data_IF_722333375678
#
_entry.id   IF_722333375678
#
_cell.length_a   1.000
_cell.length_b   1.000
_cell.length_c   1.000
_cell.angle_alpha   90.00
_cell.angle_beta   90.00
_cell.angle_gamma   90.00
#
_symmetry.space_group_name_H-M   'P 1'
#
loop_
_entity.id
_entity.type
_entity.pdbx_description
1 polymer ?
#
# COMPACT_ATOMS: atom_id res chain seq x y z
N UNK A 1 -22.49 65.13 23.57
CA UNK A 1 -22.19 64.14 24.27
C UNK A 1 -22.76 63.17 22.78
N UNK A 2 -21.31 62.73 22.34
CA UNK A 2 -21.61 61.11 21.33
C UNK A 2 -20.15 60.82 20.91
N UNK A 3 -20.16 59.39 20.62
CA UNK A 3 -18.80 59.05 20.32
C UNK A 3 -18.58 57.99 21.38
N UNK A 4 -19.03 56.40 21.92
CA UNK A 4 -19.32 56.02 21.33
C UNK A 4 -17.89 54.81 20.92
N UNK A 5 -17.38 54.11 21.28
CA UNK A 5 -17.60 52.88 20.84
C UNK A 5 -17.00 52.26 19.69
N UNK A 6 -14.87 52.07 19.44
CA UNK A 6 -14.95 51.73 18.30
C UNK A 6 -13.40 51.18 19.18
N UNK A 7 -13.19 50.20 19.57
CA UNK A 7 -11.95 49.87 19.97
C UNK A 7 -11.47 48.71 20.57
N UNK A 8 -11.96 47.43 20.20
CA UNK A 8 -11.73 45.94 20.88
C UNK A 8 -12.02 44.83 19.87
N UNK A 9 -12.25 45.34 18.58
CA UNK A 9 -12.13 44.19 17.31
C UNK A 9 -10.66 44.50 16.58
N UNK A 10 -9.28 43.82 16.83
CA UNK A 10 -8.51 43.84 15.93
C UNK A 10 -7.18 42.91 15.94
N UNK A 11 -7.99 41.91 16.86
CA UNK A 11 -6.51 40.94 17.57
C UNK A 11 -6.83 39.41 17.25
N UNK A 12 -7.37 39.06 16.82
CA UNK A 12 -7.90 37.51 16.06
C UNK A 12 -7.93 37.04 14.52
N UNK A 13 -6.79 36.93 14.06
CA UNK A 13 -6.09 36.48 12.96
C UNK A 13 -4.84 36.66 13.04
N UNK A 14 -4.37 35.31 13.68
CA UNK A 14 -2.90 35.60 13.47
C UNK A 14 -2.43 34.04 13.74
N UNK A 15 -3.25 33.03 13.19
CA UNK A 15 -2.51 31.38 13.27
C UNK A 15 -3.14 30.80 12.24
N UNK A 16 -2.76 31.37 11.19
CA UNK A 16 -2.39 30.35 9.84
C UNK A 16 -1.45 29.47 10.05
N UNK A 17 -1.80 28.10 10.50
CA UNK A 17 -1.32 27.00 10.56
C UNK A 17 -0.63 26.62 9.28
N UNK A 18 1.25 27.60 9.44
CA UNK A 18 2.26 26.75 8.09
C UNK A 18 1.88 24.86 8.27
N UNK A 19 1.01 24.51 7.92
CA UNK A 19 1.54 23.08 7.36
C UNK A 19 2.71 23.19 6.69
N UNK A 20 3.58 22.10 7.35
CA UNK A 20 4.83 22.41 6.34
C UNK A 20 4.50 21.52 5.35
N UNK A 21 5.05 21.98 3.74
CA UNK A 21 5.35 20.86 2.78
C UNK A 21 5.62 19.70 3.14
N UNK A 22 4.44 18.45 3.09
CA UNK A 22 5.29 17.22 3.51
C UNK A 22 5.58 16.76 2.73
N UNK A 23 7.24 16.74 3.02
CA UNK A 23 8.08 15.70 2.42
C UNK A 23 7.75 14.84 1.43
N UNK A 24 7.60 15.51 -0.29
CA UNK A 24 7.71 14.46 -1.26
C UNK A 24 9.04 14.37 -0.90
N UNK A 25 9.61 12.94 -1.32
CA UNK A 25 10.51 12.36 -0.70
C UNK A 25 11.23 13.15 -2.06
N UNK A 26 12.45 13.50 -1.85
CA UNK A 26 13.32 14.52 -2.80
C UNK A 26 13.68 13.64 -3.79
N UNK A 27 13.21 14.15 -4.85
CA UNK A 27 13.48 13.53 -6.27
C UNK A 27 15.39 14.07 -6.79
N UNK A 28 16.39 13.90 -5.81
CA UNK A 28 17.56 13.76 -6.24
C UNK A 28 17.98 12.69 -6.54
N UNK A 29 18.32 12.49 -8.07
CA UNK A 29 19.31 12.18 -9.21
C UNK A 29 20.39 12.52 -8.46
N UNK A 30 21.69 11.71 -8.18
CA UNK A 30 23.12 12.00 -7.97
C UNK A 30 23.52 11.52 -7.14
N UNK A 31 24.08 10.10 -8.02
CA UNK A 31 25.49 10.30 -7.65
C UNK A 31 26.04 9.08 -6.12
N UNK A 32 26.63 7.64 -6.49
CA UNK A 32 26.80 6.93 -5.50
C UNK A 32 28.68 7.50 -4.67
N UNK A 33 28.56 7.72 -3.84
CA UNK A 33 29.65 7.46 -2.50
C UNK A 33 30.07 6.42 -1.11
N UNK A 34 30.27 5.58 -0.94
CA UNK A 34 30.23 4.89 0.14
C UNK A 34 30.59 5.50 1.18
N UNK A 35 30.09 5.80 2.40
CA UNK A 35 30.72 5.62 3.50
C UNK A 35 29.99 4.56 4.61
N UNK A 36 30.98 3.25 4.87
CA UNK A 36 31.08 2.92 6.27
C UNK A 36 30.66 4.16 7.49
N UNK A 37 29.86 3.45 8.62
CA UNK A 37 30.18 3.57 9.52
C UNK A 37 29.78 2.81 10.95
N UNK A 38 30.20 1.78 10.96
CA UNK A 38 30.17 0.67 12.30
C UNK A 38 30.33 1.57 14.18
N UNK A 39 29.44 1.31 14.79
CA UNK A 39 29.52 1.07 15.99
C UNK A 39 28.66 0.12 16.73
N UNK A 40 28.48 -0.33 17.62
CA UNK A 40 28.05 -1.79 18.39
C UNK A 40 27.28 -1.21 19.49
N UNK A 41 25.71 -1.24 19.86
CA UNK A 41 24.66 -1.37 21.05
C UNK A 41 24.28 -2.73 21.07
N UNK A 42 25.54 -3.35 22.25
CA UNK A 42 25.24 -4.40 22.88
C UNK A 42 23.76 -3.99 23.92
N UNK A 43 22.48 -4.76 23.53
CA UNK A 43 21.57 -4.78 24.70
C UNK A 43 21.24 -6.39 25.06
N UNK A 44 21.26 -6.67 25.92
CA UNK A 44 21.05 -7.98 26.75
C UNK A 44 19.28 -8.61 26.55
N UNK A 45 19.42 -9.80 26.19
CA UNK A 45 18.28 -10.66 26.36
C UNK A 45 17.33 -10.42 27.71
N UNK A 46 16.16 -10.57 27.06
CA UNK A 46 15.04 -11.35 28.23
C UNK A 46 14.47 -11.94 27.06
N UNK A 47 14.27 -13.58 27.40
CA UNK A 47 13.53 -14.61 26.99
C UNK A 47 12.38 -14.68 27.87
N UNK A 48 11.20 -14.51 26.93
CA UNK A 48 10.20 -15.31 27.33
C UNK A 48 9.79 -16.10 26.56
N UNK A 49 9.59 -17.52 27.14
CA UNK A 49 8.91 -19.09 26.17
C UNK A 49 7.81 -19.02 26.05
N UNK A 50 7.50 -18.05 24.92
CA UNK A 50 5.95 -18.48 24.64
C UNK A 50 5.72 -19.74 23.89
N UNK A 51 5.08 -20.63 24.44
CA UNK A 51 4.55 -22.04 23.90
C UNK A 51 4.20 -21.79 22.33
N UNK A 52 4.45 -22.16 21.22
CA UNK A 52 3.29 -21.97 20.27
C UNK A 52 2.36 -22.67 20.14
N UNK A 53 0.63 -22.16 20.22
CA UNK A 53 -0.18 -23.03 20.39
C UNK A 53 -0.56 -23.32 18.98
N UNK A 54 -0.69 -24.98 18.93
CA UNK A 54 -0.63 -25.33 17.40
C UNK A 54 -1.74 -24.73 16.51
N UNK A 55 -1.27 -24.13 15.92
CA UNK A 55 -2.37 -23.74 14.98
C UNK A 55 -2.30 -24.99 13.97
N UNK A 56 -3.89 -24.84 13.52
CA UNK A 56 -4.32 -26.29 12.76
C UNK A 56 -3.55 -26.30 11.12
N UNK A 57 -3.15 -26.93 10.71
CA UNK A 57 -2.27 -26.74 9.30
C UNK A 57 -2.97 -28.19 8.58
N UNK A 58 -2.95 -27.26 7.14
CA UNK A 58 -3.46 -28.39 6.17
C UNK A 58 -2.47 -28.73 5.37
N UNK A 59 -1.64 -29.59 5.30
CA UNK A 59 -0.66 -29.81 4.64
C UNK A 59 -1.35 -30.56 2.97
N UNK A 60 -0.93 -30.15 2.46
CA UNK A 60 -1.38 -30.27 0.96
C UNK A 60 0.08 -30.37 -0.03
N UNK A 61 0.58 -31.31 -0.59
CA UNK A 61 1.89 -31.54 -1.58
C UNK A 61 3.34 -31.07 -0.97
N UNK A 62 3.53 -30.41 0.90
CA UNK A 62 4.31 -30.51 1.09
C UNK A 62 4.74 -29.19 1.41
N UNK A 63 3.54 -28.57 0.89
CA UNK A 63 3.55 -26.44 1.43
C UNK A 63 2.51 -26.53 2.79
N UNK A 64 2.71 -26.44 3.83
CA UNK A 64 1.86 -25.97 5.06
C UNK A 64 1.35 -24.70 4.94
N UNK A 65 -0.16 -24.71 4.57
CA UNK A 65 -0.81 -23.60 4.52
C UNK A 65 -1.65 -22.99 5.80
N UNK A 66 -0.99 -22.49 6.64
CA UNK A 66 -1.85 -21.87 7.58
C UNK A 66 -3.47 -21.85 7.18
N UNK A 67 -4.74 -22.11 8.61
CA UNK A 67 -6.04 -22.71 8.25
C UNK A 67 -6.66 -20.88 8.49
N UNK A 68 -5.99 -19.45 8.35
CA UNK A 68 -6.30 -18.51 8.58
C UNK A 68 -6.29 -18.16 6.80
N UNK A 69 -5.91 -18.85 6.53
CA UNK A 69 -5.86 -18.59 4.81
C UNK A 69 -5.87 -19.93 3.86
N UNK A 70 -6.40 -21.01 4.16
CA UNK A 70 -6.67 -22.40 3.79
C UNK A 70 -8.05 -22.19 2.97
N UNK A 71 -8.96 -21.52 2.97
CA UNK A 71 -10.28 -20.78 2.31
C UNK A 71 -9.68 -20.16 0.99
N UNK A 72 -8.50 -19.84 0.32
CA UNK A 72 -8.44 -19.34 -0.97
C UNK A 72 -7.17 -20.71 -1.41
N UNK A 73 -7.47 -20.28 -2.89
CA UNK A 73 -6.63 -21.66 -4.09
C UNK A 73 -5.00 -21.00 -4.27
N UNK A 74 -4.53 -21.73 -3.28
CA UNK A 74 -2.86 -21.52 -3.94
C UNK A 74 -2.49 -22.49 -4.76
N UNK A 75 -1.19 -21.79 -5.26
CA UNK A 75 -0.66 -22.50 -6.22
C UNK A 75 0.71 -23.70 -5.44
N UNK A 76 0.30 -25.05 -5.44
CA UNK A 76 1.62 -25.78 -5.00
C UNK A 76 2.89 -26.08 -5.64
N UNK A 77 2.47 -25.94 -6.91
CA UNK A 77 3.26 -26.10 -8.14
C UNK A 77 4.35 -24.65 -8.62
N UNK A 78 3.93 -23.34 -8.64
CA UNK A 78 4.24 -22.43 -8.99
C UNK A 78 3.91 -22.28 -10.36
N UNK A 79 3.08 -22.93 -10.87
CA UNK A 79 2.91 -23.01 -12.22
C UNK A 79 0.87 -22.77 -12.93
N UNK A 80 0.53 -23.45 -11.47
CA UNK A 80 -1.36 -23.55 -11.77
C UNK A 80 -2.01 -23.59 -10.35
N UNK A 81 -3.32 -23.62 -10.45
CA UNK A 81 -3.83 -23.22 -9.12
C UNK A 81 -4.17 -21.43 -8.63
N UNK A 82 -3.73 -20.86 -9.46
CA UNK A 82 -3.92 -19.49 -8.91
C UNK A 82 -5.11 -18.93 -8.98
N UNK A 83 -5.96 -17.93 -8.22
CA UNK A 83 -6.91 -17.96 -8.01
C UNK A 83 -7.59 -16.48 -9.07
N UNK A 84 -6.53 -16.11 -9.66
CA UNK A 84 -6.93 -14.65 -10.27
C UNK A 84 -5.45 -14.58 -11.18
N UNK A 85 -6.33 -13.88 -12.40
CA UNK A 85 -5.16 -13.32 -13.03
C UNK A 85 -5.28 -12.14 -13.68
N UNK A 86 -4.42 -11.31 -14.21
CA UNK A 86 -4.37 -9.57 -14.72
C UNK A 86 -3.08 -9.37 -15.76
N UNK A 87 -3.22 -8.80 -16.40
CA UNK A 87 -2.13 -8.50 -17.58
C UNK A 87 -0.64 -7.93 -17.02
N UNK A 88 -1.28 -6.96 -16.19
CA UNK A 88 0.01 -6.14 -15.13
C UNK A 88 0.51 -7.08 -14.33
N UNK A 89 0.48 -8.06 -13.27
CA UNK A 89 1.25 -8.81 -12.37
C UNK A 89 1.23 -10.29 -12.55
N UNK A 90 0.34 -11.00 -13.90
CA UNK A 90 0.13 -12.10 -14.45
C UNK A 90 -0.60 -13.45 -13.24
N UNK A 91 -0.06 -14.34 -13.56
CA UNK A 91 -1.52 -15.21 -12.68
C UNK A 91 -0.68 -14.67 -11.01
N UNK A 92 -2.22 -15.09 -10.30
CA UNK A 92 -1.76 -15.08 -8.96
C UNK A 92 -2.79 -14.98 -7.90
N UNK A 93 -2.35 -15.41 -6.41
CA UNK A 93 -3.70 -15.52 -5.60
C UNK A 93 -3.17 -14.78 -4.11
N UNK A 94 -4.41 -13.59 -3.87
CA UNK A 94 -4.63 -12.59 -3.34
C UNK A 94 -5.59 -13.02 -1.98
N UNK A 95 -5.39 -13.37 -0.88
CA UNK A 95 -6.39 -13.70 0.27
C UNK A 95 -6.08 -12.56 1.36
N UNK A 96 -7.20 -12.56 2.01
CA UNK A 96 -7.18 -11.75 3.65
C UNK A 96 -7.64 -12.83 4.47
N UNK A 97 -6.66 -12.12 5.48
CA UNK A 97 -6.72 -13.55 6.83
C UNK A 97 -7.94 -13.76 7.29
N UNK A 98 -8.62 -14.57 7.60
CA UNK A 98 -10.07 -14.55 8.38
C UNK A 98 -10.01 -14.47 9.83
N UNK A 99 -8.47 -13.95 10.10
CA UNK A 99 -8.12 -13.95 11.87
C UNK A 99 -7.77 -12.36 12.25
N UNK A 100 -7.05 -11.94 11.16
CA UNK A 100 -6.68 -10.66 11.55
C UNK A 100 -7.05 -9.86 9.74
N UNK A 101 -8.17 -8.75 9.75
CA UNK A 101 -8.19 -7.91 8.52
C UNK A 101 -7.10 -7.43 7.67
N UNK A 102 -5.80 -7.12 8.28
CA UNK A 102 -4.94 -6.70 7.96
C UNK A 102 -3.70 -7.06 7.51
N UNK A 103 -3.87 -8.68 7.64
CA UNK A 103 -3.02 -9.56 7.29
C UNK A 103 -3.19 -10.25 6.14
N UNK A 104 -2.76 -9.51 4.66
CA UNK A 104 -2.40 -10.01 3.59
C UNK A 104 -1.93 -10.81 3.14
N UNK A 105 -2.28 -12.17 2.53
CA UNK A 105 -1.23 -12.97 1.63
C UNK A 105 -1.42 -12.86 0.10
N UNK A 106 -0.30 -13.03 -0.68
CA UNK A 106 0.20 -12.71 -1.92
C UNK A 106 1.11 -14.11 -2.12
N UNK A 107 0.95 -14.96 -3.42
CA UNK A 107 1.47 -15.68 -3.98
C UNK A 107 1.26 -15.73 -5.78
N UNK A 108 2.30 -15.33 -6.25
CA UNK A 108 2.53 -14.42 -7.60
C UNK A 108 3.25 -15.82 -8.76
N UNK A 109 2.69 -15.95 -9.80
CA UNK A 109 2.95 -17.01 -10.39
C UNK A 109 4.42 -16.65 -11.04
N UNK A 110 4.62 -15.72 -12.06
CA UNK A 110 5.80 -14.98 -12.55
C UNK A 110 6.62 -14.05 -11.23
N UNK A 111 7.37 -14.19 -11.52
CA UNK A 111 8.88 -13.60 -10.77
C UNK A 111 8.60 -12.24 -11.22
N UNK A 112 9.10 -11.31 -10.47
CA UNK A 112 9.11 -10.06 -10.80
C UNK A 112 10.66 -9.46 -10.62
N UNK A 113 11.06 -9.35 -11.18
CA UNK A 113 12.90 -9.37 -10.79
C UNK A 113 13.18 -7.65 -10.70
N UNK A 114 12.47 -6.88 -11.98
CA UNK A 114 12.69 -5.64 -12.39
C UNK A 114 11.90 -4.88 -11.69
N UNK A 115 11.17 -4.77 -10.41
CA UNK A 115 10.25 -4.09 -9.53
C UNK A 115 9.64 -4.61 -8.72
N UNK A 116 9.63 -3.84 -7.51
CA UNK A 116 9.05 -4.60 -6.24
C UNK A 116 7.46 -4.63 -6.62
N UNK A 117 5.80 -5.11 -5.94
CA UNK A 117 4.83 -5.64 -5.90
C UNK A 117 4.37 -4.28 -4.67
N UNK A 118 3.82 -2.80 -5.40
CA UNK A 118 3.09 -2.47 -4.40
C UNK A 118 1.75 -3.03 -4.19
N UNK A 119 0.68 -2.43 -2.63
CA UNK A 119 0.04 -3.08 -1.92
C UNK A 119 -0.35 -1.85 -1.24
N UNK A 120 -1.91 -1.30 -1.50
CA UNK A 120 -2.45 -0.42 -1.10
C UNK A 120 -3.82 -1.27 -0.35
N UNK A 121 -3.75 -0.73 0.37
CA UNK A 121 -4.92 -1.25 1.75
C UNK A 121 -6.38 -0.20 1.01
N UNK A 122 -7.32 -0.88 0.80
CA UNK A 122 -8.13 0.08 0.31
C UNK A 122 -9.95 -0.43 0.86
N UNK A 123 -10.57 0.60 0.93
CA UNK A 123 -11.97 0.35 1.24
C UNK A 123 -13.26 0.79 0.58
N UNK A 124 -14.31 -0.02 0.35
CA UNK A 124 -15.44 0.37 -0.23
C UNK A 124 -16.73 1.24 0.12
N UNK A 125 -17.25 2.34 -0.26
CA UNK A 125 -18.20 2.66 0.26
C UNK A 125 -19.41 2.86 -1.03
N UNK A 126 -19.89 1.72 -0.93
CA UNK A 126 -21.37 1.50 -2.72
C UNK A 126 -20.05 1.49 -3.48
N UNK A 127 -19.85 2.54 -4.15
CA UNK A 127 -19.51 2.36 -5.69
C UNK A 127 -18.06 2.51 -5.55
N UNK A 128 -17.59 3.21 -4.85
CA UNK A 128 -16.12 3.74 -5.19
C UNK A 128 -15.27 2.96 -4.01
N UNK A 129 -14.01 2.42 -4.43
CA UNK A 129 -13.19 1.95 -4.06
C UNK A 129 -11.73 3.33 -3.43
N UNK A 130 -11.54 3.84 -2.03
CA UNK A 130 -10.49 4.87 -1.63
C UNK A 130 -9.47 4.26 -0.91
N UNK A 131 -8.04 4.24 -1.25
CA UNK A 131 -7.41 3.69 0.02
C UNK A 131 -7.58 4.12 1.66
N UNK A 132 -6.66 3.95 2.27
CA UNK A 132 -6.84 3.72 3.60
C UNK A 132 -5.78 3.55 4.57
N UNK A 133 -4.74 3.11 3.86
CA UNK A 133 -3.34 3.35 4.44
C UNK A 133 -2.19 3.29 3.54
N UNK A 134 -0.82 3.39 4.21
CA UNK A 134 0.18 3.55 3.53
C UNK A 134 0.44 1.66 2.65
N UNK A 135 0.86 2.09 1.27
CA UNK A 135 1.01 0.78 0.46
C UNK A 135 2.79 -0.08 1.36
N UNK A 136 2.81 -1.29 1.14
CA UNK A 136 3.26 -2.07 1.71
C UNK A 136 3.74 -2.80 0.26
N UNK A 137 5.02 -2.51 0.00
CA UNK A 137 5.54 -2.95 -1.21
C UNK A 137 6.82 -4.21 -1.00
N UNK A 138 6.99 -5.20 -2.09
CA UNK A 138 7.87 -6.25 -1.97
C UNK A 138 8.63 -6.79 -2.94
N UNK A 139 9.32 -7.48 -2.99
CA UNK A 139 9.94 -8.39 -4.21
C UNK A 139 9.67 -9.49 -4.24
N UNK A 140 8.87 -9.75 -5.69
CA UNK A 140 8.23 -11.43 -6.07
C UNK A 140 9.52 -12.28 -6.61
N UNK A 141 10.00 -13.05 -5.66
CA UNK A 141 11.76 -13.71 -6.42
C UNK A 141 11.21 -15.36 -6.73
N UNK A 142 10.04 -15.82 -5.60
CA UNK A 142 9.62 -17.57 -5.44
C UNK A 142 8.10 -17.35 -5.63
N UNK A 143 7.89 -18.38 -6.94
CA UNK A 143 6.34 -18.13 -7.62
C UNK A 143 6.21 -19.37 -6.08
N UNK A 144 6.49 -20.14 -6.00
CA UNK A 144 6.11 -20.86 -4.38
C UNK A 144 5.79 -20.49 -3.31
N UNK A 145 6.48 -19.16 -3.15
CA UNK A 145 6.41 -18.34 -2.26
C UNK A 145 5.24 -17.79 -1.65
N UNK A 146 3.89 -18.06 -0.51
CA UNK A 146 3.03 -17.23 0.11
C UNK A 146 3.51 -16.27 0.76
N UNK A 147 3.92 -14.97 0.14
CA UNK A 147 4.20 -13.87 0.86
C UNK A 147 2.78 -13.68 1.84
N UNK A 148 3.53 -13.18 3.48
CA UNK A 148 2.50 -12.22 4.40
C UNK A 148 2.79 -10.87 4.16
N UNK A 149 1.93 -10.17 3.95
CA UNK A 149 1.88 -8.65 4.43
C UNK A 149 1.18 -8.25 5.06
N UNK A 150 1.67 -7.43 6.51
CA UNK A 150 0.90 -6.78 7.30
C UNK A 150 0.97 -5.52 6.71
N UNK A 151 -0.76 -4.98 6.52
CA UNK A 151 -1.36 -3.91 6.36
C UNK A 151 -1.44 -2.83 7.42
N UNK A 152 -1.41 -1.52 6.75
CA UNK A 152 -1.98 -0.65 7.88
C UNK A 152 -3.00 0.16 7.27
N UNK A 153 -3.83 0.83 8.69
CA UNK A 153 -5.05 1.98 8.20
C UNK A 153 -4.39 2.72 8.75
N UNK A 154 -3.11 3.90 8.25
CA UNK A 154 -3.17 4.77 8.74
C UNK A 154 -2.90 5.95 8.10
N UNK A 155 -4.12 6.11 7.32
CA UNK A 155 -4.63 7.41 6.49
C UNK A 155 -5.57 8.24 7.38
N UNK A 156 -4.79 9.30 7.84
CA UNK A 156 -6.12 10.47 8.96
C UNK A 156 -7.27 10.38 8.03
N UNK A 157 -8.41 9.69 9.21
CA UNK A 157 -9.81 9.87 8.43
C UNK A 157 -10.87 8.85 8.21
N UNK A 158 -9.67 7.56 7.97
CA UNK A 158 -10.20 6.50 7.18
C UNK A 158 -9.59 5.26 8.06
N UNK A 159 -8.89 5.08 9.46
CA UNK A 159 -8.04 4.16 10.37
C UNK A 159 -9.27 3.12 10.66
N UNK A 160 -11.06 3.99 10.52
CA UNK A 160 -12.19 3.24 11.64
C UNK A 160 -12.01 1.72 10.11
N UNK A 161 -12.00 2.36 9.29
CA UNK A 161 -12.66 1.45 7.55
C UNK A 161 -12.08 0.41 7.38
N UNK A 162 -12.32 -1.09 7.22
CA UNK A 162 -12.58 -1.90 7.26
C UNK A 162 -11.91 -2.25 5.82
N UNK A 163 -9.98 -3.09 5.92
CA UNK A 163 -9.75 -3.84 4.21
C UNK A 163 -10.97 -4.72 3.79
N UNK A 164 -11.31 -4.03 2.58
CA UNK A 164 -12.11 -4.80 1.66
C UNK A 164 -11.53 -5.23 0.15
N UNK A 165 -10.34 -4.35 0.21
CA UNK A 165 -9.44 -4.74 -1.45
C UNK A 165 -8.45 -4.22 -1.15
N UNK A 166 -7.75 -4.67 -2.14
CA UNK A 166 -6.24 -4.32 -2.55
C UNK A 166 -6.18 -3.39 -3.92
N UNK A 167 -5.66 -2.26 -3.78
CA UNK A 167 -4.89 -1.46 -5.21
C UNK A 167 -3.33 -2.42 -5.51
N UNK A 168 -2.88 -2.93 -6.33
CA UNK A 168 -1.88 -3.41 -6.51
C UNK A 168 -1.22 -3.14 -7.81
N UNK A 169 -0.10 -2.84 -8.15
CA UNK A 169 0.66 -2.50 -8.79
C UNK A 169 2.52 -2.60 -8.54
N UNK A 170 2.75 -2.63 -9.46
CA UNK A 170 4.14 -2.54 -9.84
C UNK A 170 5.40 -1.12 -9.39
N UNK A 171 6.36 -1.21 -8.73
CA UNK A 171 6.93 -0.15 -8.51
C UNK A 171 7.45 0.33 -9.94
N UNK A 172 7.26 0.61 -10.56
CA UNK A 172 7.62 0.95 -11.92
C UNK A 172 7.43 2.31 -13.19
N UNK A 173 8.10 3.13 -13.22
CA UNK A 173 7.54 4.25 -13.78
C UNK A 173 7.09 3.67 -15.35
N UNK A 174 5.92 4.65 -15.57
CA UNK A 174 5.41 5.07 -17.09
C UNK A 174 5.17 6.40 -17.62
N UNK A 175 4.72 6.57 -18.42
CA UNK A 175 4.28 7.78 -19.13
C UNK A 175 2.80 7.81 -18.63
N UNK A 176 2.67 8.94 -18.22
CA UNK A 176 1.20 9.46 -17.56
C UNK A 176 0.75 10.40 -18.70
N UNK A 177 -0.44 10.49 -19.39
CA UNK A 177 -0.58 11.49 -20.40
C UNK A 177 -0.58 12.74 -19.14
N UNK A 178 -1.31 14.23 -20.02
CA UNK A 178 -2.01 15.17 -19.09
C UNK A 178 -3.08 15.05 -18.10
N UNK A 179 -2.99 15.27 -17.03
CA UNK A 179 -2.19 16.42 -16.71
C UNK A 179 -0.72 15.83 -15.67
N UNK A 180 -0.37 14.69 -15.83
CA UNK A 180 0.77 13.99 -15.46
C UNK A 180 2.03 15.11 -16.37
N UNK A 181 1.89 14.56 -17.92
CA UNK A 181 2.56 15.07 -19.07
C UNK A 181 4.08 14.46 -18.63
N UNK A 182 4.34 13.29 -17.94
CA UNK A 182 5.65 13.04 -17.67
C UNK A 182 5.74 11.25 -17.06
N UNK A 183 7.18 10.73 -16.90
CA UNK A 183 7.45 9.35 -16.12
C UNK A 183 7.14 9.82 -14.80
N UNK A 184 6.41 8.91 -14.30
CA UNK A 184 5.93 8.70 -13.16
C UNK A 184 5.91 7.40 -12.53
N UNK A 185 6.61 7.01 -10.85
CA UNK A 185 6.26 5.52 -10.16
C UNK A 185 4.84 5.31 -10.51
N UNK A 186 4.17 3.87 -10.87
CA UNK A 186 3.19 3.83 -10.22
C UNK A 186 2.29 3.70 -9.01
N UNK A 187 2.93 3.88 -8.09
CA UNK A 187 2.38 3.89 -6.58
C UNK A 187 1.77 5.27 -6.42
N UNK A 188 2.99 6.31 -6.93
CA UNK A 188 2.93 7.77 -7.02
C UNK A 188 1.86 8.56 -7.76
N UNK A 189 1.71 7.81 -8.73
CA UNK A 189 0.64 8.71 -9.59
C UNK A 189 -1.07 8.03 -9.46
N UNK A 190 -0.83 7.25 -8.54
CA UNK A 190 -2.25 6.54 -7.88
C UNK A 190 -2.11 7.40 -6.46
N UNK A 191 -1.57 7.85 -5.74
CA UNK A 191 -1.32 8.64 -4.56
C UNK A 191 -1.73 9.82 -4.84
N UNK A 192 -0.80 10.18 -6.20
CA UNK A 192 -1.47 11.77 -6.51
C UNK A 192 -2.83 11.92 -6.80
N UNK A 193 -3.48 10.94 -7.99
CA UNK A 193 -4.64 10.82 -8.23
C UNK A 193 -5.87 11.13 -7.10
N UNK A 194 -5.66 9.86 -6.22
CA UNK A 194 -6.19 9.88 -5.06
C UNK A 194 -6.20 11.06 -3.82
N UNK A 195 -5.31 11.44 -4.10
CA UNK A 195 -5.38 12.72 -2.95
C UNK A 195 -6.30 14.06 -3.95
N UNK A 196 -5.29 14.32 -5.05
CA UNK A 196 -6.06 15.08 -5.71
C UNK A 196 -7.73 15.35 -5.66
N UNK A 197 -8.39 14.10 -6.37
CA UNK A 197 -9.85 13.49 -5.97
C UNK A 197 -10.38 13.95 -4.79
N UNK A 198 -9.84 13.86 -3.77
CA UNK A 198 -10.30 13.70 -2.24
C UNK A 198 -10.20 15.07 -2.05
N UNK A 199 -9.15 16.13 -2.00
CA UNK A 199 -8.86 17.67 -1.78
C UNK A 199 -9.69 18.46 -2.98
N UNK A 200 -9.56 18.36 -3.53
CA UNK A 200 -10.23 18.89 -5.08
C UNK A 200 -11.28 18.64 -6.02
N UNK A 201 -11.98 17.20 -5.65
CA UNK A 201 -13.20 16.63 -6.44
C UNK A 201 -12.41 16.38 -7.82
N UNK A 202 -11.41 16.87 -8.15
CA UNK A 202 -11.12 16.18 -9.30
C UNK A 202 -10.61 15.09 -9.92
N UNK A 203 -11.07 14.42 -10.93
CA UNK A 203 -10.53 13.11 -11.72
C UNK A 203 -10.12 13.44 -12.46
N UNK A 204 -9.85 14.47 -13.07
CA UNK A 204 -8.31 14.39 -14.28
C UNK A 204 -7.34 13.21 -13.92
N UNK A 205 -6.17 14.08 -12.59
CA UNK A 205 -5.07 12.75 -12.52
C UNK A 205 -5.88 11.07 -12.83
N UNK A 206 -6.76 11.14 -12.19
CA UNK A 206 -7.20 9.48 -11.77
C UNK A 206 -7.94 9.50 -13.08
N UNK A 207 -8.33 9.85 -14.31
CA UNK A 207 -8.10 9.74 -15.86
C UNK A 207 -7.16 9.44 -16.11
N UNK A 208 -6.25 10.13 -16.36
CA UNK A 208 -4.84 10.01 -16.68
C UNK A 208 -3.94 8.73 -16.12
N UNK A 209 -4.14 8.47 -14.83
CA UNK A 209 -3.63 7.39 -14.05
C UNK A 209 -4.43 5.82 -15.20
N UNK A 210 -6.12 6.03 -15.00
CA UNK A 210 -6.67 4.71 -15.22
C UNK A 210 -6.34 4.40 -16.79
N UNK A 211 -5.73 5.67 -17.38
CA UNK A 211 -5.64 5.18 -18.82
C UNK A 211 -4.50 4.49 -19.27
N UNK A 212 -3.41 4.92 -18.61
CA UNK A 212 -2.26 3.37 -18.57
C UNK A 212 -2.28 2.35 -18.30
N UNK A 213 -3.77 1.96 -17.21
CA UNK A 213 -3.60 0.41 -16.61
C UNK A 213 -2.57 -0.27 -16.19
N UNK A 214 -1.96 0.20 -15.31
CA UNK A 214 -0.77 -0.96 -14.91
C UNK A 214 -0.96 -0.80 -13.26
N UNK A 215 -1.99 -0.91 -13.81
CA UNK A 215 -2.61 -1.67 -11.64
C UNK A 215 -3.47 -2.63 -11.79
N UNK A 216 -4.31 -3.36 -11.10
CA UNK A 216 -5.02 -3.77 -10.55
C UNK A 216 -5.98 -4.08 -9.66
N UNK A 217 -6.78 -4.34 -9.19
CA UNK A 217 -7.83 -3.80 -7.94
C UNK A 217 -8.38 -5.13 -7.71
N UNK A 218 -7.81 -5.95 -6.60
CA UNK A 218 -8.57 -7.28 -6.08
C UNK A 218 -9.61 -7.20 -5.19
N UNK A 219 -10.68 -7.17 -5.12
CA UNK A 219 -11.76 -7.18 -3.91
C UNK A 219 -11.98 -8.24 -3.32
N UNK A 220 -12.37 -8.50 -1.98
CA UNK A 220 -12.54 -9.69 -0.93
C UNK A 220 -13.54 -10.32 -1.07
#
# INVERSE_FOLDING_TARGET
>A
MKKALALSILTAIAIVGCEQPRQTRGFARGTATSALESSPSTNTNTNTNVTPTPTPTTSVGGVTIPTEISHCSWSQDGVNGFASSHTHIGAYTLCKSVTDETDIYLQVRDNISDSQICLFPTSTDGSNSFYIGEARCLMVTNNKQIYKIKMYKNRPGFESKSITGIMLMKDKAFFYPAPFYQYVLSPDAYLYCSNWLTIYKDQSYCVAFKSVGQYTYHQF
#
